data_IF_892510741724
#
_entry.id   IF_892510741724
#
_cell.length_a   1.000
_cell.length_b   1.000
_cell.length_c   1.000
_cell.angle_alpha   90.00
_cell.angle_beta   90.00
_cell.angle_gamma   90.00
#
_symmetry.space_group_name_H-M   'P 1'
#
loop_
_entity.id
_entity.type
_entity.pdbx_description
1 polymer ?
#
# COMPACT_ATOMS: atom_id res chain seq x y z
N UNK A 1 -33.38 -34.59 -32.36
CA UNK A 1 -33.35 -34.13 -31.01
C UNK A 1 -32.18 -33.80 -30.46
N UNK A 2 -31.89 -32.44 -30.28
CA UNK A 2 -31.04 -31.69 -29.26
C UNK A 2 -31.29 -31.96 -28.35
N UNK A 3 -30.40 -32.84 -27.13
CA UNK A 3 -30.80 -32.93 -25.82
C UNK A 3 -30.16 -31.59 -25.34
N UNK A 4 -31.13 -30.90 -25.08
CA UNK A 4 -30.53 -29.50 -24.49
C UNK A 4 -30.96 -29.82 -22.82
N UNK A 5 -29.65 -29.81 -22.13
CA UNK A 5 -30.25 -30.12 -20.81
C UNK A 5 -29.92 -28.60 -20.26
N UNK A 6 -31.33 -28.33 -19.24
CA UNK A 6 -30.94 -27.18 -18.24
C UNK A 6 -29.88 -27.27 -17.58
N UNK A 7 -29.18 -26.36 -17.23
CA UNK A 7 -28.21 -25.90 -15.85
C UNK A 7 -28.85 -26.55 -14.69
N UNK A 8 -28.56 -27.37 -13.90
CA UNK A 8 -28.68 -27.88 -12.52
C UNK A 8 -28.92 -26.42 -11.87
N UNK A 9 -28.20 -25.53 -11.74
CA UNK A 9 -28.39 -24.42 -11.27
C UNK A 9 -28.90 -22.85 -11.93
N UNK A 10 -29.51 -22.29 -12.06
CA UNK A 10 -29.68 -20.76 -13.12
C UNK A 10 -28.43 -19.66 -12.48
N UNK A 11 -27.41 -19.38 -12.65
CA UNK A 11 -26.87 -18.56 -12.09
C UNK A 11 -27.05 -17.27 -12.12
N UNK A 12 -27.91 -16.61 -13.44
CA UNK A 12 -28.43 -15.70 -13.64
C UNK A 12 -29.34 -15.32 -13.51
N UNK A 13 -30.66 -16.06 -13.43
CA UNK A 13 -31.59 -15.85 -12.99
C UNK A 13 -31.40 -15.63 -11.15
N UNK A 14 -30.35 -16.74 -10.39
CA UNK A 14 -30.58 -16.19 -8.78
C UNK A 14 -29.80 -15.18 -8.63
N UNK A 15 -28.58 -14.54 -9.29
CA UNK A 15 -27.89 -13.58 -9.32
C UNK A 15 -28.79 -12.14 -9.38
N UNK A 16 -29.46 -12.20 -10.62
CA UNK A 16 -30.58 -10.99 -11.17
C UNK A 16 -31.63 -10.85 -9.93
N UNK A 17 -32.18 -11.76 -9.21
CA UNK A 17 -33.34 -11.82 -7.67
C UNK A 17 -32.07 -11.66 -6.91
N UNK A 18 -31.20 -11.76 -6.40
CA UNK A 18 -30.62 -10.67 -5.46
C UNK A 18 -29.73 -9.77 -5.70
N UNK A 19 -29.44 -9.33 -6.75
CA UNK A 19 -29.33 -8.04 -7.20
C UNK A 19 -30.85 -6.88 -7.06
N UNK A 20 -31.82 -7.35 -7.29
CA UNK A 20 -32.87 -7.03 -7.12
C UNK A 20 -33.73 -7.13 -5.93
N UNK A 21 -33.21 -7.70 -5.06
CA UNK A 21 -33.55 -7.59 -3.79
C UNK A 21 -32.60 -6.68 -2.64
N UNK A 22 -31.52 -6.29 -2.94
CA UNK A 22 -30.61 -5.87 -2.93
C UNK A 22 -30.61 -4.34 -2.86
N UNK A 23 -30.96 -3.82 -4.08
CA UNK A 23 -31.51 -2.60 -4.85
C UNK A 23 -32.88 -2.16 -4.24
N UNK A 24 -33.37 -3.10 -3.81
CA UNK A 24 -35.06 -2.87 -3.32
C UNK A 24 -34.94 -3.11 -1.59
N UNK A 25 -33.49 -2.66 -1.08
CA UNK A 25 -32.85 -2.61 -0.15
C UNK A 25 -33.63 -3.78 1.37
N UNK A 26 -33.54 -4.94 0.49
CA UNK A 26 -34.12 -6.51 0.76
C UNK A 26 -32.83 -7.26 1.57
N UNK A 27 -31.91 -6.73 2.33
CA UNK A 27 -30.07 -7.18 2.49
C UNK A 27 -30.45 -8.69 2.62
N UNK A 28 -31.58 -8.84 3.75
CA UNK A 28 -31.26 -10.61 3.85
C UNK A 28 -31.85 -11.52 3.09
N UNK A 29 -32.55 -10.87 2.27
CA UNK A 29 -33.74 -11.35 1.09
C UNK A 29 -31.82 -12.13 0.07
N UNK A 30 -31.23 -10.92 -0.36
CA UNK A 30 -30.48 -10.51 -1.17
C UNK A 30 -29.15 -11.64 -0.26
N UNK A 31 -28.33 -11.63 0.52
CA UNK A 31 -27.96 -12.38 1.26
C UNK A 31 -28.31 -14.25 1.19
N UNK A 32 -29.40 -14.09 1.31
CA UNK A 32 -30.17 -15.53 0.71
C UNK A 32 -29.61 -16.48 -0.28
N UNK A 33 -30.09 -15.20 -1.52
CA UNK A 33 -29.93 -15.81 -2.98
C UNK A 33 -28.16 -15.70 -3.22
N UNK A 34 -27.11 -14.99 -2.54
CA UNK A 34 -25.84 -14.81 -2.95
C UNK A 34 -25.04 -16.09 -2.08
N UNK A 35 -25.82 -16.38 -0.80
CA UNK A 35 -25.61 -17.98 -0.44
C UNK A 35 -25.30 -18.69 -0.94
N UNK A 36 -26.82 -19.16 -2.07
CA UNK A 36 -27.15 -20.08 -2.66
C UNK A 36 -25.75 -19.93 -3.74
N UNK A 37 -25.42 -18.99 -4.96
CA UNK A 37 -24.70 -18.87 -5.53
C UNK A 37 -22.92 -19.12 -4.92
N UNK A 38 -22.59 -18.95 -3.86
CA UNK A 38 -21.76 -19.26 -3.37
C UNK A 38 -21.61 -20.51 -2.24
N UNK A 39 -22.48 -21.17 -1.89
CA UNK A 39 -22.56 -22.24 -1.46
C UNK A 39 -22.47 -23.76 -2.51
N UNK A 40 -22.79 -23.04 -4.26
CA UNK A 40 -22.50 -23.87 -5.02
C UNK A 40 -20.99 -23.78 -5.95
N UNK A 41 -20.54 -22.93 -4.58
CA UNK A 41 -19.28 -22.53 -5.77
C UNK A 41 -18.67 -22.38 -6.96
N UNK A 42 -19.99 -21.23 -6.72
CA UNK A 42 -20.00 -20.74 -8.35
C UNK A 42 -18.73 -19.59 -8.69
N UNK A 43 -17.85 -20.02 -9.23
CA UNK A 43 -16.40 -18.36 -9.11
C UNK A 43 -16.81 -18.09 -10.64
N UNK A 44 -15.73 -17.40 -10.89
CA UNK A 44 -15.22 -16.22 -11.95
C UNK A 44 -15.42 -14.95 -11.98
N UNK A 45 -14.81 -14.08 -12.42
CA UNK A 45 -15.15 -12.77 -12.71
C UNK A 45 -16.15 -12.23 -11.76
N UNK A 46 -17.24 -12.69 -12.62
CA UNK A 46 -18.82 -11.72 -11.91
C UNK A 46 -19.36 -11.89 -11.24
N UNK A 47 -18.60 -13.10 -10.26
CA UNK A 47 -19.07 -13.69 -8.93
C UNK A 47 -18.22 -13.46 -7.72
N UNK A 48 -16.74 -12.82 -7.57
CA UNK A 48 -16.07 -12.78 -6.98
C UNK A 48 -16.73 -11.53 -5.85
N UNK A 49 -17.69 -10.36 -6.08
CA UNK A 49 -18.58 -9.46 -5.14
C UNK A 49 -19.16 -10.02 -4.34
N UNK A 50 -19.75 -11.35 -4.58
CA UNK A 50 -20.67 -12.15 -4.30
C UNK A 50 -20.09 -12.66 -2.57
N UNK A 51 -19.12 -13.32 -3.02
CA UNK A 51 -18.30 -13.78 -1.90
C UNK A 51 -17.55 -12.53 -0.96
N UNK A 52 -16.93 -11.73 -1.32
CA UNK A 52 -16.83 -10.33 -0.29
C UNK A 52 -17.83 -10.07 0.43
N UNK A 53 -19.15 -9.35 -0.91
CA UNK A 53 -20.75 -9.47 -0.14
C UNK A 53 -21.10 -10.30 1.60
N UNK A 54 -20.59 -11.57 1.40
CA UNK A 54 -21.28 -12.37 2.33
C UNK A 54 -20.56 -12.12 3.03
N UNK A 55 -18.99 -12.11 3.17
CA UNK A 55 -17.94 -11.89 4.41
C UNK A 55 -18.35 -10.65 4.75
N UNK A 56 -18.61 -9.51 4.35
CA UNK A 56 -18.98 -8.29 4.80
C UNK A 56 -20.01 -8.20 5.86
N UNK A 57 -20.63 -8.58 5.08
CA UNK A 57 -22.66 -8.73 5.79
C UNK A 57 -22.36 -9.77 6.37
N UNK A 58 -21.69 -10.82 7.11
CA UNK A 58 -21.71 -11.81 8.34
C UNK A 58 -20.38 -11.21 9.66
N UNK A 59 -19.35 -10.65 8.88
CA UNK A 59 -18.88 -9.25 9.61
C UNK A 59 -19.32 -8.65 10.98
N UNK A 60 -20.24 -7.72 9.76
CA UNK A 60 -21.03 -6.57 10.21
C UNK A 60 -21.80 -7.29 11.49
N UNK A 61 -22.59 -8.65 11.41
CA UNK A 61 -23.33 -8.92 11.91
C UNK A 61 -22.45 -9.81 13.13
N UNK A 62 -21.48 -9.75 13.58
CA UNK A 62 -20.50 -11.01 14.32
C UNK A 62 -20.87 -12.25 14.22
N UNK A 63 -21.36 -13.02 13.03
CA UNK A 63 -21.23 -14.06 12.77
C UNK A 63 -20.09 -14.97 12.10
N UNK A 64 -19.46 -15.00 13.07
CA UNK A 64 -17.65 -15.52 12.60
C UNK A 64 -17.99 -17.30 11.75
N UNK A 65 -18.83 -18.33 12.36
CA UNK A 65 -19.09 -18.95 11.29
C UNK A 65 -19.08 -18.71 10.18
N UNK A 66 -20.44 -17.85 9.37
CA UNK A 66 -20.11 -17.82 8.58
C UNK A 66 -19.27 -16.55 7.46
N UNK A 67 -18.77 -15.93 8.28
CA UNK A 67 -17.76 -15.19 7.96
C UNK A 67 -16.47 -16.24 7.72
N UNK A 68 -15.86 -17.04 8.34
CA UNK A 68 -15.24 -18.05 7.79
C UNK A 68 -15.43 -18.48 6.55
N UNK A 69 -16.85 -19.31 6.86
CA UNK A 69 -17.64 -19.96 5.42
C UNK A 69 -16.71 -19.49 3.89
N UNK A 70 -17.46 -18.57 4.16
CA UNK A 70 -18.02 -17.84 2.83
C UNK A 70 -15.82 -16.72 2.50
N UNK A 71 -15.22 -16.74 3.78
CA UNK A 71 -13.51 -16.38 3.44
C UNK A 71 -12.75 -17.48 2.94
N UNK A 72 -13.22 -18.67 3.40
CA UNK A 72 -12.49 -20.06 2.75
C UNK A 72 -12.73 -20.47 1.28
N UNK A 73 -14.26 -19.67 1.10
CA UNK A 73 -14.98 -20.22 -0.55
C UNK A 73 -14.06 -19.07 -0.80
N UNK A 74 -14.09 -17.38 -0.51
CA UNK A 74 -13.58 -16.73 -1.18
C UNK A 74 -11.75 -16.79 -2.04
N UNK A 75 -11.00 -17.53 -0.61
CA UNK A 75 -9.58 -17.65 -0.47
C UNK A 75 -9.58 -18.68 -2.11
N UNK A 76 -10.56 -20.22 -1.95
CA UNK A 76 -10.59 -20.68 -2.97
C UNK A 76 -10.60 -20.45 -4.27
N UNK A 77 -11.41 -19.35 -4.37
CA UNK A 77 -11.96 -19.27 -6.10
C UNK A 77 -11.32 -18.39 -6.52
N UNK A 78 -10.66 -17.27 -5.16
CA UNK A 78 -9.97 -16.12 -5.77
C UNK A 78 -8.32 -15.70 -4.87
N UNK A 79 -7.54 -17.01 -4.76
CA UNK A 79 -6.52 -17.03 -3.89
C UNK A 79 -5.26 -15.29 -4.56
N UNK A 80 -5.74 -15.03 -5.44
CA UNK A 80 -4.99 -14.04 -5.58
C UNK A 80 -5.40 -12.38 -4.88
N UNK A 81 -6.80 -12.41 -4.55
CA UNK A 81 -7.30 -11.26 -4.85
C UNK A 81 -6.96 -10.59 -2.90
N UNK A 82 -6.29 -9.61 -2.61
CA UNK A 82 -6.22 -8.87 -1.40
C UNK A 82 -7.18 -9.27 -0.86
N UNK A 83 -8.16 -8.78 -1.11
CA UNK A 83 -9.23 -8.34 0.24
C UNK A 83 -9.43 -9.58 0.59
N UNK A 84 -9.45 -10.98 0.64
CA UNK A 84 -9.64 -11.67 1.87
C UNK A 84 -8.08 -11.90 2.68
N UNK A 85 -6.65 -11.41 2.10
CA UNK A 85 -5.67 -10.90 3.41
C UNK A 85 -6.26 -9.86 3.73
N UNK A 86 -6.79 -8.57 3.34
CA UNK A 86 -7.21 -7.52 4.17
C UNK A 86 -7.85 -7.69 4.95
N UNK A 87 -9.05 -8.80 5.02
CA UNK A 87 -10.25 -9.12 6.21
C UNK A 87 -9.39 -9.80 7.58
N UNK A 88 -7.98 -10.02 7.04
CA UNK A 88 -7.20 -11.11 8.53
C UNK A 88 -6.55 -9.76 8.92
N UNK A 89 -6.32 -8.48 8.34
CA UNK A 89 -5.67 -7.65 9.23
C UNK A 89 -6.69 -6.86 9.94
N UNK A 90 -7.64 -6.50 9.05
CA UNK A 90 -8.74 -6.07 10.35
C UNK A 90 -9.58 -6.53 11.13
N UNK A 91 -9.41 -8.05 11.33
CA UNK A 91 -9.60 -8.74 12.68
C UNK A 91 -9.09 -7.82 13.83
N UNK A 92 -7.80 -7.05 13.30
CA UNK A 92 -6.86 -6.46 14.80
C UNK A 92 -7.35 -5.47 14.87
N UNK A 93 -8.43 -4.68 14.39
CA UNK A 93 -8.81 -3.23 14.32
C UNK A 93 -8.34 -2.08 13.88
N UNK A 94 -8.34 -0.79 13.52
CA UNK A 94 -7.80 0.18 13.11
C UNK A 94 -6.96 0.77 14.30
N UNK A 95 -7.47 0.88 15.46
CA UNK A 95 -7.29 1.49 16.79
C UNK A 95 -6.15 1.36 17.19
N UNK A 96 -5.63 0.33 17.38
CA UNK A 96 -4.37 -0.68 18.05
C UNK A 96 -3.43 -0.70 17.59
N UNK A 97 -2.49 -0.24 17.03
CA UNK A 97 -1.26 -0.16 15.84
C UNK A 97 -0.35 -1.42 16.82
N UNK A 98 -0.27 -1.36 17.61
CA UNK A 98 1.19 -2.74 17.97
C UNK A 98 -0.06 -3.67 17.52
N UNK A 99 -1.05 -4.08 17.91
CA UNK A 99 -1.93 -4.75 17.70
C UNK A 99 -2.23 -5.34 15.71
N UNK A 100 -2.14 -4.36 15.58
CA UNK A 100 -2.41 -4.53 13.57
C UNK A 100 -1.09 -4.41 13.25
N UNK A 101 -0.16 -3.82 13.76
CA UNK A 101 1.31 -4.00 12.97
C UNK A 101 1.27 -5.66 13.11
N UNK A 102 1.53 -6.53 14.61
CA UNK A 102 1.22 -7.70 14.83
C UNK A 102 1.00 -8.51 14.10
N UNK A 103 -0.71 -8.12 13.19
CA UNK A 103 -1.18 -9.06 12.55
C UNK A 103 -0.87 -8.75 11.20
N UNK A 104 -0.28 -7.59 10.53
CA UNK A 104 0.74 -7.23 9.81
C UNK A 104 1.50 -8.59 9.21
N UNK A 105 2.49 -8.21 10.30
CA UNK A 105 4.02 -9.60 10.57
C UNK A 105 3.10 -11.33 10.43
N UNK A 106 2.31 -11.00 11.35
CA UNK A 106 1.65 -12.83 11.06
C UNK A 106 0.88 -13.44 9.73
N UNK A 107 0.08 -12.24 9.03
CA UNK A 107 -0.32 -12.30 7.72
C UNK A 107 0.76 -12.19 6.48
N UNK A 108 2.01 -11.65 6.89
CA UNK A 108 2.77 -11.22 5.88
C UNK A 108 3.70 -12.40 5.96
N UNK A 109 3.78 -13.49 6.84
CA UNK A 109 4.51 -14.57 6.75
C UNK A 109 3.87 -15.79 6.37
N UNK A 110 2.38 -15.95 6.18
CA UNK A 110 1.34 -16.53 5.18
C UNK A 110 1.86 -16.01 3.97
N UNK A 111 1.85 -14.98 3.64
CA UNK A 111 1.79 -13.91 2.16
C UNK A 111 3.32 -13.40 2.11
N UNK A 112 4.38 -14.10 1.57
CA UNK A 112 5.99 -13.30 2.14
C UNK A 112 5.66 -12.45 1.09
N UNK A 113 5.08 -12.25 -0.26
CA UNK A 113 5.45 -12.33 -1.54
C UNK A 113 4.24 -11.37 -2.01
N UNK A 114 3.00 -11.16 -1.17
CA UNK A 114 2.03 -10.49 -1.62
C UNK A 114 1.94 -8.84 -1.68
N UNK A 115 2.43 -8.34 -3.03
CA UNK A 115 2.87 -6.61 -2.82
C UNK A 115 1.87 -5.73 -2.05
N UNK A 116 0.92 -6.07 -1.92
CA UNK A 116 -0.16 -5.39 -1.44
C UNK A 116 -0.34 -5.26 -0.19
N UNK A 117 0.01 -6.24 0.65
CA UNK A 117 0.17 -6.56 1.72
C UNK A 117 1.46 -5.45 2.26
N UNK A 118 2.26 -6.13 1.87
CA UNK A 118 3.66 -5.25 2.07
C UNK A 118 3.35 -3.72 2.03
N UNK A 119 2.91 -3.50 1.04
CA UNK A 119 2.55 -2.17 0.70
C UNK A 119 2.13 -1.59 1.66
N UNK A 120 1.13 -1.92 1.95
CA UNK A 120 0.01 -1.49 3.20
C UNK A 120 0.14 -1.35 4.49
N UNK A 121 1.00 -2.03 4.62
CA UNK A 121 2.04 -2.41 5.96
C UNK A 121 2.99 -1.49 6.03
N UNK A 122 3.58 -1.26 4.99
CA UNK A 122 4.87 -0.38 5.05
C UNK A 122 3.79 1.56 5.32
N UNK A 123 2.58 1.50 4.55
CA UNK A 123 2.00 3.22 4.89
C UNK A 123 1.24 3.11 5.96
N UNK A 124 1.18 2.21 6.44
CA UNK A 124 0.65 2.62 8.12
C UNK A 124 1.60 2.79 8.92
N UNK A 125 3.04 1.71 8.90
CA UNK A 125 4.60 2.50 9.27
C UNK A 125 4.67 3.66 9.28
N UNK A 126 4.47 3.77 8.18
CA UNK A 126 5.66 5.87 7.69
C UNK A 126 4.19 6.25 7.91
N UNK A 127 2.70 5.97 8.17
CA UNK A 127 1.90 7.00 8.87
C UNK A 127 2.06 7.13 10.21
N UNK A 128 2.73 6.34 10.97
CA UNK A 128 2.68 6.14 12.22
C UNK A 128 4.09 6.62 12.60
N UNK A 129 5.06 6.38 11.72
CA UNK A 129 6.22 7.58 12.26
C UNK A 129 6.67 9.06 11.94
N UNK A 130 5.47 9.03 10.62
CA UNK A 130 6.02 11.10 10.38
C UNK A 130 4.76 11.74 10.41
N UNK A 131 3.25 11.20 10.42
CA UNK A 131 2.37 12.19 10.60
C UNK A 131 2.33 12.93 11.86
N UNK A 132 2.74 12.30 12.85
CA UNK A 132 2.34 12.95 14.11
C UNK A 132 3.43 13.80 14.88
N UNK A 133 3.61 15.18 15.52
CA UNK A 133 4.16 15.75 15.82
C UNK A 133 5.48 15.51 16.59
N UNK A 134 5.14 14.68 17.17
CA UNK A 134 5.86 13.59 18.54
C UNK A 134 6.41 12.33 17.49
N UNK A 135 7.38 12.22 17.50
CA UNK A 135 8.20 10.86 17.36
C UNK A 135 7.99 9.75 17.69
N UNK A 136 7.40 8.89 17.38
CA UNK A 136 6.94 7.27 18.25
C UNK A 136 8.22 7.07 19.07
N UNK A 137 8.19 6.37 20.33
CA UNK A 137 9.18 5.80 21.07
C UNK A 137 10.41 4.64 20.29
N UNK A 138 9.83 4.28 19.77
CA UNK A 138 10.50 3.32 18.69
C UNK A 138 10.55 3.80 17.54
N UNK A 139 10.93 4.89 17.03
CA UNK A 139 10.82 5.61 15.71
C UNK A 139 11.61 4.89 14.58
N UNK A 140 13.16 4.87 15.60
CA UNK A 140 13.96 4.21 14.48
C UNK A 140 14.00 3.00 14.47
N UNK A 141 13.44 2.23 15.07
CA UNK A 141 13.15 0.71 14.71
C UNK A 141 11.85 0.38 13.29
N UNK A 142 11.14 1.71 13.52
CA UNK A 142 9.82 1.78 12.45
C UNK A 142 10.42 2.17 11.47
N UNK A 143 11.47 3.24 11.48
CA UNK A 143 11.93 3.45 10.44
C UNK A 143 12.93 2.35 9.44
N UNK A 144 13.63 1.25 10.19
CA UNK A 144 14.23 0.08 9.36
C UNK A 144 13.33 -0.30 8.78
N UNK A 145 12.07 -0.80 9.42
CA UNK A 145 10.87 -1.75 9.47
C UNK A 145 10.24 -1.36 8.21
N UNK A 146 9.96 0.84 7.84
CA UNK A 146 9.27 0.90 6.97
C UNK A 146 10.71 0.32 5.21
N UNK A 147 11.97 0.43 5.56
CA UNK A 147 12.76 -0.02 4.54
C UNK A 147 13.06 -0.96 4.01
N UNK A 148 13.07 -1.99 4.84
CA UNK A 148 12.91 -3.46 4.94
C UNK A 148 11.53 -3.72 4.08
N UNK A 149 10.22 -3.83 4.87
CA UNK A 149 9.02 -3.88 4.08
C UNK A 149 8.84 -3.10 2.43
N UNK A 150 9.59 -2.13 2.63
CA UNK A 150 9.23 -1.19 0.82
C UNK A 150 9.78 -2.31 0.41
N UNK A 151 11.57 -2.65 0.59
CA UNK A 151 12.47 -3.58 -0.45
C UNK A 151 11.59 -4.44 -0.78
N UNK A 152 11.17 -5.44 0.18
CA UNK A 152 10.36 -6.64 0.19
C UNK A 152 9.43 -6.46 -1.03
N UNK A 153 8.22 -5.60 -0.79
CA UNK A 153 6.83 -5.14 -1.52
C UNK A 153 7.64 -4.71 -3.09
N UNK A 154 8.93 -4.18 -3.05
CA UNK A 154 9.07 -3.90 -4.53
C UNK A 154 9.48 -5.00 -5.62
N UNK A 155 10.46 -6.04 -4.55
CA UNK A 155 10.82 -7.19 -4.80
C UNK A 155 9.76 -7.97 -5.34
N UNK A 156 8.66 -7.70 -4.79
CA UNK A 156 7.18 -8.94 -4.81
C UNK A 156 6.47 -7.89 -5.89
N UNK A 157 6.56 -6.63 -6.78
CA UNK A 157 5.78 -6.18 -7.45
C UNK A 157 5.78 -7.40 -9.05
N UNK A 158 4.56 -7.03 -9.46
CA UNK A 158 4.10 -6.77 -10.91
C UNK A 158 4.62 -5.79 -11.56
N UNK A 159 5.07 -5.72 -13.39
CA UNK A 159 5.02 -4.75 -14.04
C UNK A 159 3.65 -3.69 -13.53
N UNK A 160 2.83 -3.98 -13.76
CA UNK A 160 1.90 -3.15 -13.30
C UNK A 160 1.72 -2.34 -12.38
N UNK A 161 2.55 -3.09 -10.85
CA UNK A 161 2.36 -2.45 -9.58
C UNK A 161 3.44 -1.19 -9.41
N UNK A 162 3.77 -1.26 -7.63
CA UNK A 162 5.08 -0.59 -7.70
C UNK A 162 5.27 1.03 -7.38
N UNK A 163 4.86 1.55 -8.38
CA UNK A 163 5.01 3.25 -8.50
C UNK A 163 4.70 3.64 -6.75
N UNK A 164 3.64 3.24 -6.66
CA UNK A 164 3.28 4.07 -4.94
C UNK A 164 4.13 3.31 -4.07
N UNK A 165 5.03 2.19 -4.44
CA UNK A 165 5.81 1.99 -3.17
C UNK A 165 7.11 2.56 -3.68
N UNK A 166 7.37 2.46 -4.62
CA UNK A 166 8.75 3.84 -5.08
C UNK A 166 8.18 5.09 -4.00
N UNK A 167 7.22 5.59 -5.14
CA UNK A 167 6.80 7.45 -4.32
C UNK A 167 7.43 7.22 -2.70
N UNK A 168 6.75 6.18 -2.01
CA UNK A 168 6.61 6.22 -0.54
C UNK A 168 8.39 5.54 0.08
N UNK A 169 9.20 4.98 -0.77
CA UNK A 169 10.15 4.73 -0.59
C UNK A 169 11.31 5.97 -0.59
N UNK A 170 10.85 6.69 -1.72
CA UNK A 170 11.80 7.96 -1.85
C UNK A 170 11.42 9.01 -0.62
N UNK A 171 9.91 9.24 -0.11
CA UNK A 171 9.89 10.12 0.12
C UNK A 171 10.34 9.40 2.15
N UNK A 172 10.09 8.03 2.05
CA UNK A 172 10.90 7.48 4.33
C UNK A 172 12.51 8.03 3.85
N UNK A 173 13.17 7.55 2.50
CA UNK A 173 14.36 8.05 2.36
C UNK A 173 14.44 9.56 2.70
N UNK A 174 14.22 10.30 2.11
CA UNK A 174 14.12 12.29 2.46
C UNK A 174 14.05 12.41 3.57
N UNK A 175 12.92 11.83 4.47
CA UNK A 175 12.96 11.54 5.89
C UNK A 175 14.36 11.57 6.75
N UNK A 176 14.75 10.32 6.15
CA UNK A 176 15.94 9.80 6.81
C UNK A 176 16.90 11.23 6.89
N UNK A 177 17.14 11.75 5.28
CA UNK A 177 18.17 12.53 5.27
C UNK A 177 17.49 13.69 6.11
N UNK A 178 16.92 14.05 6.24
CA UNK A 178 16.19 15.26 7.34
C UNK A 178 17.23 15.56 8.47
N UNK A 179 16.78 13.92 9.14
CA UNK A 179 16.91 13.57 10.47
C UNK A 179 18.24 13.48 10.40
N UNK A 180 19.37 13.18 9.64
CA UNK A 180 20.40 13.07 9.82
C UNK A 180 21.19 14.55 9.77
N UNK A 181 20.44 15.44 9.22
CA UNK A 181 21.23 16.42 9.07
C UNK A 181 20.89 17.45 10.06
N UNK A 182 19.50 16.95 10.55
CA UNK A 182 18.99 17.50 11.89
C UNK A 182 20.47 17.08 13.11
N UNK A 183 20.72 15.80 13.09
CA UNK A 183 21.84 15.48 13.64
C UNK A 183 23.31 16.05 13.46
N UNK A 184 23.26 16.05 12.55
CA UNK A 184 24.64 16.89 12.23
C UNK A 184 24.70 18.81 12.71
N UNK A 185 22.96 18.86 12.49
CA UNK A 185 23.23 20.75 13.03
C UNK A 185 23.62 20.71 15.00
N UNK A 186 23.12 19.76 15.16
CA UNK A 186 23.19 19.85 16.66
C UNK A 186 24.46 19.64 17.31
N UNK A 187 25.70 19.21 16.28
CA UNK A 187 26.66 18.90 16.83
C UNK A 187 27.34 20.12 16.72
N UNK A 188 27.89 21.03 17.97
CA UNK A 188 27.93 22.48 18.40
C UNK A 188 29.40 22.42 18.76
N UNK A 189 30.36 21.07 18.94
CA UNK A 189 31.57 21.11 19.51
C UNK A 189 32.54 21.69 17.72
N UNK A 190 33.89 21.98 18.49
CA UNK A 190 34.83 21.72 17.41
C UNK A 190 35.87 20.93 17.60
N UNK A 191 36.05 20.14 18.16
CA UNK A 191 36.93 19.54 18.60
C UNK A 191 37.23 18.21 17.10
N UNK A 192 38.40 17.89 17.13
CA UNK A 192 38.57 16.91 15.81
C UNK A 192 37.69 15.73 15.71
N UNK A 193 37.08 15.03 17.10
CA UNK A 193 36.23 14.19 17.19
C UNK A 193 34.74 14.77 16.66
N UNK A 194 34.00 16.25 16.96
CA UNK A 194 33.24 16.55 16.34
C UNK A 194 32.93 16.73 15.04
N UNK A 195 34.12 16.84 13.94
CA UNK A 195 34.42 17.37 12.76
C UNK A 195 34.33 16.41 12.36
N UNK A 196 35.08 15.44 12.77
CA UNK A 196 34.70 13.56 12.01
C UNK A 196 33.28 13.02 12.08
N UNK A 197 32.70 13.56 13.12
CA UNK A 197 31.05 13.10 13.46
C UNK A 197 30.44 13.95 12.48
N UNK A 198 30.73 14.97 12.17
CA UNK A 198 29.73 15.37 11.02
C UNK A 198 29.90 15.35 9.74
N UNK A 199 31.62 14.94 9.38
CA UNK A 199 31.82 14.81 7.60
C UNK A 199 31.48 13.37 7.87
N UNK A 200 30.86 12.26 8.53
CA UNK A 200 30.61 10.97 8.61
C UNK A 200 29.00 11.06 8.15
N UNK A 201 28.81 11.87 9.09
CA UNK A 201 27.03 12.02 8.73
C UNK A 201 26.94 13.00 7.20
N UNK A 202 27.49 13.87 6.74
CA UNK A 202 27.66 14.21 5.28
C UNK A 202 27.56 13.29 4.50
N UNK A 203 28.86 11.96 4.75
CA UNK A 203 28.93 11.19 3.90
C UNK A 203 27.53 10.46 3.67
N UNK A 204 27.04 10.36 5.01
CA UNK A 204 26.14 9.01 4.68
C UNK A 204 24.63 9.71 3.89
N UNK A 205 24.66 11.16 4.69
CA UNK A 205 23.56 12.25 3.62
C UNK A 205 23.36 11.79 2.15
N UNK A 206 24.90 11.86 1.79
CA UNK A 206 25.14 12.14 0.99
C UNK A 206 24.63 10.24 -0.13
N UNK A 207 25.16 9.00 0.85
CA UNK A 207 24.82 7.95 -0.10
C UNK A 207 23.25 7.86 0.15
N UNK A 208 22.60 8.49 0.98
CA UNK A 208 21.55 8.39 1.18
C UNK A 208 19.99 8.66 -0.10
N UNK A 209 20.76 10.24 -0.52
CA UNK A 209 20.46 10.82 -1.88
C UNK A 209 20.78 9.49 -3.13
N UNK A 210 22.04 9.11 -2.96
CA UNK A 210 22.39 8.51 -4.18
C UNK A 210 21.38 7.16 -4.44
N UNK A 211 21.18 6.49 -3.12
CA UNK A 211 19.91 5.28 -2.78
C UNK A 211 18.56 6.05 -2.96
N UNK A 212 18.29 6.94 -2.66
CA UNK A 212 16.70 7.66 -2.84
C UNK A 212 16.57 8.06 -4.39
N UNK A 213 17.65 8.50 -5.04
CA UNK A 213 17.25 9.33 -6.82
C UNK A 213 16.19 7.79 -7.14
N UNK A 214 17.09 6.84 -7.87
CA UNK A 214 16.00 6.33 -8.51
C UNK A 214 15.12 5.58 -8.14
N UNK A 215 14.74 5.25 -7.27
CA UNK A 215 13.13 5.49 -6.52
C UNK A 215 12.11 7.11 -6.97
N UNK A 216 12.97 8.12 -6.54
CA UNK A 216 12.43 9.00 -7.25
C UNK A 216 12.01 9.41 -8.59
N UNK A 217 13.40 9.46 -9.47
CA UNK A 217 12.91 9.11 -11.00
C UNK A 217 12.56 8.24 -11.61
N UNK A 218 12.24 6.35 -11.07
CA UNK A 218 11.30 5.64 -11.49
C UNK A 218 10.14 6.24 -11.04
N UNK A 219 9.57 7.21 -9.89
CA UNK A 219 8.54 7.64 -9.55
C UNK A 219 7.47 8.83 -10.39
N UNK A 220 9.06 9.67 -10.86
CA UNK A 220 8.56 11.16 -11.37
C UNK A 220 8.37 10.49 -13.04
N UNK A 221 9.08 9.58 -13.69
CA UNK A 221 8.79 9.21 -14.92
C UNK A 221 7.80 8.41 -14.93
N UNK A 222 6.49 7.56 -14.02
CA UNK A 222 5.64 7.05 -13.99
C UNK A 222 4.74 8.20 -14.54
N UNK A 223 5.04 8.96 -13.83
CA UNK A 223 3.85 10.42 -13.68
C UNK A 223 3.95 11.26 -15.20
N UNK A 224 5.34 11.39 -15.03
CA UNK A 224 5.02 11.95 -16.91
C UNK A 224 4.52 11.80 -17.85
N UNK A 225 4.36 10.41 -17.70
CA UNK A 225 4.43 9.46 -18.92
C UNK A 225 2.79 8.85 -18.98
N UNK A 226 2.00 9.30 -17.15
CA UNK A 226 1.01 8.92 -17.26
C UNK A 226 -0.33 10.15 -18.40
N UNK A 227 -1.15 8.93 -19.28
CA UNK A 227 -1.73 10.16 -19.75
C UNK A 227 -3.13 10.72 -18.59
N UNK A 228 -3.20 10.55 -17.93
CA UNK A 228 -4.65 11.41 -16.98
C UNK A 228 -4.21 10.88 -15.45
N UNK A 229 -3.63 12.25 -14.98
CA UNK A 229 -2.96 12.59 -13.89
C UNK A 229 -4.79 13.01 -13.29
N UNK A 230 -4.44 12.40 -11.53
CA UNK A 230 -5.49 12.86 -10.87
C UNK A 230 -5.30 13.40 -10.01
N UNK A 231 -6.05 14.59 -9.12
CA UNK A 231 -5.94 15.55 -8.07
C UNK A 231 -5.14 15.10 -6.73
N UNK A 232 -5.01 14.36 -6.33
CA UNK A 232 -4.47 14.07 -5.74
C UNK A 232 -3.10 13.61 -5.99
N UNK A 233 -2.63 13.20 -6.95
CA UNK A 233 -1.76 12.44 -7.75
C UNK A 233 -0.45 13.84 -8.45
N UNK A 234 -1.28 14.42 -8.65
CA UNK A 234 -0.42 15.89 -8.64
C UNK A 234 0.11 16.45 -7.37
N UNK A 235 -0.39 16.14 -6.13
CA UNK A 235 0.46 16.47 -5.08
C UNK A 235 1.97 15.52 -5.14
N UNK A 236 1.83 14.27 -5.06
CA UNK A 236 2.56 13.53 -5.09
C UNK A 236 3.79 13.63 -6.14
N UNK A 237 3.28 14.15 -7.35
CA UNK A 237 4.33 14.20 -8.69
C UNK A 237 4.91 15.85 -8.31
N UNK A 238 4.35 16.40 -7.64
CA UNK A 238 5.26 17.54 -7.30
C UNK A 238 6.26 17.74 -6.26
N UNK A 239 6.19 16.85 -5.32
CA UNK A 239 7.15 16.41 -4.20
C UNK A 239 7.77 15.62 -4.74
N UNK A 240 7.94 14.35 -5.59
CA UNK A 240 9.05 13.55 -5.96
C UNK A 240 9.83 14.96 -7.18
N UNK A 241 9.55 15.61 -7.74
CA UNK A 241 10.03 16.63 -8.72
C UNK A 241 10.78 17.33 -7.52
N UNK A 242 10.31 17.26 -6.45
CA UNK A 242 11.60 18.64 -5.51
C UNK A 242 12.44 17.73 -4.46
N UNK A 243 11.89 16.49 -4.61
CA UNK A 243 12.88 14.88 -4.03
C UNK A 243 13.92 15.00 -5.35
N UNK A 244 13.47 14.85 -6.38
CA UNK A 244 14.48 14.93 -7.30
C UNK A 244 15.70 15.99 -7.74
N UNK A 245 15.36 17.22 -7.41
CA UNK A 245 16.16 18.16 -7.35
C UNK A 245 16.84 18.03 -6.38
N UNK A 246 16.30 18.52 -5.22
CA UNK A 246 17.02 17.77 -4.24
C UNK A 246 18.41 17.18 -3.88
N UNK A 247 18.16 15.53 -4.69
CA UNK A 247 19.25 14.97 -4.67
C UNK A 247 19.98 15.29 -6.18
N UNK A 248 19.58 15.97 -7.32
CA UNK A 248 20.81 16.73 -7.68
C UNK A 248 21.59 17.49 -7.33
N UNK A 249 20.70 18.42 -6.48
CA UNK A 249 21.64 19.85 -5.12
C UNK A 249 22.62 19.15 -4.39
N UNK A 250 22.36 18.00 -4.13
CA UNK A 250 23.43 17.42 -3.44
C UNK A 250 24.46 16.21 -4.13
N UNK A 251 24.90 15.99 -5.31
CA UNK A 251 25.52 15.89 -6.46
C UNK A 251 26.12 16.36 -7.05
N UNK A 252 25.75 18.47 -6.65
CA UNK A 252 26.60 19.22 -7.17
C UNK A 252 26.28 19.29 -8.67
N UNK A 253 24.97 19.11 -8.92
CA UNK A 253 24.01 19.52 -10.67
C UNK A 253 22.96 20.17 -10.51
N UNK A 254 23.90 21.46 -10.32
CA UNK A 254 23.05 22.57 -10.33
C UNK A 254 22.08 22.55 -11.49
N UNK A 255 22.27 22.43 -12.79
CA UNK A 255 21.46 22.49 -14.20
C UNK A 255 20.13 21.44 -14.29
N UNK A 256 20.47 20.58 -13.91
CA UNK A 256 19.82 19.31 -13.43
C UNK A 256 18.97 19.76 -12.48
N UNK A 257 19.34 19.74 -10.95
CA UNK A 257 18.44 20.57 -9.93
C UNK A 257 17.49 21.72 -10.23
N UNK A 258 17.46 22.55 -11.40
CA UNK A 258 17.09 23.39 -11.61
C UNK A 258 15.89 22.81 -12.70
N UNK A 259 16.41 21.89 -13.50
CA UNK A 259 15.16 21.27 -14.69
C UNK A 259 14.21 20.49 -14.40
N UNK A 260 14.09 20.01 -12.98
CA UNK A 260 13.05 19.59 -12.35
C UNK A 260 12.61 20.49 -11.39
N UNK A 261 12.79 21.38 -10.76
CA UNK A 261 11.91 22.96 -10.34
C UNK A 261 11.44 23.36 -12.02
N UNK A 262 11.48 23.55 -12.74
CA UNK A 262 10.95 24.17 -13.90
C UNK A 262 10.37 23.24 -14.09
N UNK A 263 10.26 21.79 -14.21
CA UNK A 263 9.23 21.15 -14.78
C UNK A 263 8.19 20.87 -13.38
N UNK A 264 8.74 20.87 -12.18
CA UNK A 264 7.26 20.75 -11.21
C UNK A 264 6.25 21.79 -11.46
N UNK A 265 7.00 23.70 -11.86
CA UNK A 265 6.07 24.30 -11.59
C UNK A 265 5.15 24.05 -12.77
N UNK A 266 5.75 23.34 -13.85
CA UNK A 266 4.46 23.10 -15.16
C UNK A 266 3.67 22.38 -14.51
N UNK A 267 3.15 21.64 -13.75
CA UNK A 267 2.67 20.80 -13.34
C UNK A 267 1.22 21.19 -12.53
N UNK A 268 0.13 21.20 -13.38
CA UNK A 268 -1.21 22.10 -13.05
C UNK A 268 -1.83 21.18 -12.00
#
# INVERSE_FOLDING_TARGET
QSDFSFPAFDTSMVQNIASAAYNAKKVEEAVGYYSQIADAKIGGPDYMNIYQFLVEHYMEKGDKPNTEKYLSLGQQLYPENYYWIQVQVDEAGETDLPKRFAKYEEVAKKYPGNYFLLYNYAVELFNYAYTSDTKPADYKQTQTKIEETLNTALAAKKETDGHEANVLMARHLYNLTFDMQEEQRLIKGQTPADQKKRNDLRDKINQKFDVLLPYALASYDYYEHKSEIKASEKGSWKLIAEIVSACYDAKKMPEKADEYRDKMKKIL
#
